data_IF_598313941124
#
_entry.id   IF_598313941124
#
_cell.length_a   1.000
_cell.length_b   1.000
_cell.length_c   1.000
_cell.angle_alpha   90.00
_cell.angle_beta   90.00
_cell.angle_gamma   90.00
#
_symmetry.space_group_name_H-M   'P 1'
#
loop_
_entity.id
_entity.type
_entity.pdbx_description
1 polymer ?
#
# COMPACT_ATOMS: atom_id res chain seq x y z
N UNK A 1 -11.75 40.28 22.79
CA UNK A 1 -12.48 39.16 23.30
C UNK A 1 -11.46 38.48 23.99
N UNK A 2 -11.34 38.65 25.16
CA UNK A 2 -10.75 38.36 26.28
C UNK A 2 -11.14 36.75 26.83
N UNK A 3 -10.63 35.59 26.78
CA UNK A 3 -10.52 34.61 27.53
C UNK A 3 -10.95 34.42 28.77
N UNK A 4 -11.90 33.88 29.33
CA UNK A 4 -12.02 33.58 30.89
C UNK A 4 -10.91 32.90 31.80
N UNK A 5 -10.62 34.04 32.50
CA UNK A 5 -9.33 32.97 33.26
C UNK A 5 -9.68 31.55 33.31
N UNK A 6 -10.72 31.12 33.73
CA UNK A 6 -11.51 29.61 34.20
C UNK A 6 -10.77 29.31 32.98
N UNK A 7 -11.33 29.29 31.89
CA UNK A 7 -11.42 28.31 30.77
C UNK A 7 -9.41 28.25 30.30
N UNK A 8 -8.52 29.45 30.64
CA UNK A 8 -7.38 29.42 30.48
C UNK A 8 -6.62 28.87 31.42
N UNK A 9 -7.07 28.24 32.79
CA UNK A 9 -6.65 27.81 33.24
C UNK A 9 -6.50 26.11 33.02
N UNK A 10 -7.72 25.78 32.50
CA UNK A 10 -8.41 24.23 31.84
C UNK A 10 -7.74 24.16 30.45
N UNK A 11 -7.50 24.88 29.94
CA UNK A 11 -6.44 24.80 28.88
C UNK A 11 -4.79 24.69 29.20
N UNK A 12 -4.77 25.64 30.50
CA UNK A 12 -3.12 25.01 30.71
C UNK A 12 -2.89 23.99 31.29
N UNK A 13 -4.46 23.14 32.03
CA UNK A 13 -3.79 22.19 32.43
C UNK A 13 -4.00 20.75 31.77
N UNK A 14 -4.95 21.10 30.69
CA UNK A 14 -4.85 19.98 29.67
C UNK A 14 -3.30 19.83 29.06
N UNK A 15 -2.81 21.21 28.40
CA UNK A 15 -1.48 21.44 27.47
C UNK A 15 -0.41 20.83 28.47
N UNK A 16 -0.20 21.00 29.51
CA UNK A 16 0.55 20.25 30.34
C UNK A 16 -0.24 18.74 31.00
N UNK A 17 -0.83 18.32 30.51
CA UNK A 17 -1.21 16.72 30.92
C UNK A 17 -0.16 15.47 30.25
N UNK A 18 0.03 14.68 30.82
CA UNK A 18 1.28 13.61 30.46
C UNK A 18 0.45 13.05 28.84
N UNK A 19 -0.69 12.89 29.06
CA UNK A 19 -1.71 12.50 27.50
C UNK A 19 -0.96 12.62 26.59
N UNK A 20 -1.17 14.43 26.35
CA UNK A 20 -1.21 15.31 25.43
C UNK A 20 0.00 15.38 25.09
N UNK A 21 1.20 15.50 26.08
CA UNK A 21 2.83 15.39 25.55
C UNK A 21 3.09 14.26 24.68
N UNK A 22 2.52 13.27 25.52
CA UNK A 22 2.62 11.85 24.51
C UNK A 22 1.98 11.32 23.74
N UNK A 23 0.90 11.83 23.58
CA UNK A 23 -0.01 11.89 21.96
C UNK A 23 0.75 13.39 21.20
N UNK A 24 0.43 13.66 21.37
CA UNK A 24 0.72 15.62 21.15
C UNK A 24 2.12 15.66 20.58
N UNK A 25 3.14 15.48 21.57
CA UNK A 25 4.38 15.84 21.12
C UNK A 25 5.05 14.52 20.80
N UNK A 26 5.38 13.60 21.33
CA UNK A 26 6.31 12.61 21.64
C UNK A 26 5.86 11.74 20.34
N UNK A 27 4.63 11.56 19.99
CA UNK A 27 4.60 10.96 18.72
C UNK A 27 4.62 11.31 17.48
N UNK A 28 4.27 12.51 16.86
CA UNK A 28 4.52 13.72 16.15
C UNK A 28 6.22 13.63 16.55
N UNK A 29 6.95 13.58 17.23
CA UNK A 29 8.59 13.96 16.92
C UNK A 29 8.68 12.27 16.49
N UNK A 30 8.51 11.31 17.08
CA UNK A 30 8.89 10.01 16.72
C UNK A 30 8.70 9.81 15.08
N UNK A 31 6.98 10.37 14.68
CA UNK A 31 6.68 10.23 13.12
C UNK A 31 8.07 10.99 12.51
N UNK A 32 8.32 11.99 12.43
CA UNK A 32 8.91 13.52 12.35
C UNK A 32 10.43 12.19 12.20
N UNK A 33 11.32 12.08 13.46
CA UNK A 33 12.68 11.33 12.89
C UNK A 33 12.24 9.88 12.43
N UNK A 34 11.51 9.18 12.27
CA UNK A 34 11.19 8.08 11.58
C UNK A 34 11.43 8.30 9.90
N UNK A 35 10.52 9.18 9.59
CA UNK A 35 10.35 10.04 8.16
C UNK A 35 11.41 10.57 8.05
N UNK A 36 12.43 11.40 8.85
CA UNK A 36 13.53 11.92 8.63
C UNK A 36 15.01 10.73 8.22
N UNK A 37 14.83 10.01 9.21
CA UNK A 37 15.78 8.58 8.96
C UNK A 37 15.36 8.09 7.88
N UNK A 38 14.62 7.77 7.26
CA UNK A 38 14.05 7.26 6.18
C UNK A 38 14.14 8.15 5.10
N UNK A 39 14.14 9.68 5.15
CA UNK A 39 14.50 10.54 4.39
C UNK A 39 16.44 10.47 4.56
N UNK A 40 17.21 10.44 5.14
CA UNK A 40 18.33 9.76 5.49
C UNK A 40 18.93 8.71 4.57
N UNK A 41 18.25 7.86 4.78
CA UNK A 41 18.29 6.32 4.08
C UNK A 41 18.09 6.79 2.47
N UNK A 42 16.80 7.61 2.41
CA UNK A 42 16.65 7.46 0.81
C UNK A 42 17.88 8.64 0.43
N UNK A 43 18.76 8.69 0.90
CA UNK A 43 20.44 9.58 0.66
C UNK A 43 21.26 8.31 0.18
N UNK A 44 21.44 8.01 1.46
CA UNK A 44 22.28 6.33 1.32
C UNK A 44 22.20 5.21 0.91
N UNK A 45 21.36 5.92 -0.90
CA UNK A 45 21.26 4.58 -1.24
C UNK A 45 22.49 3.90 -1.71
N UNK A 46 22.14 2.99 -1.34
CA UNK A 46 23.11 1.83 -1.53
C UNK A 46 22.69 0.96 -2.44
N UNK A 47 24.37 0.20 -2.79
CA UNK A 47 24.49 -0.77 -4.22
C UNK A 47 22.82 -1.59 -5.20
N UNK A 48 22.30 -0.63 -5.44
CA UNK A 48 20.92 -1.08 -5.86
C UNK A 48 21.42 -1.99 -7.64
N UNK A 49 20.92 -3.44 -7.04
CA UNK A 49 20.86 -4.61 -8.00
C UNK A 49 19.65 -4.05 -8.65
N UNK A 50 19.88 -4.37 -10.43
CA UNK A 50 19.15 -4.06 -11.42
C UNK A 50 18.89 -5.40 -12.23
N UNK A 51 17.58 -5.44 -12.31
CA UNK A 51 17.18 -6.94 -12.72
C UNK A 51 16.50 -6.38 -14.08
N UNK A 52 16.69 -6.45 -15.40
CA UNK A 52 16.15 -6.24 -16.69
C UNK A 52 14.73 -7.29 -16.67
N UNK A 53 13.85 -6.31 -17.06
CA UNK A 53 12.38 -7.31 -17.03
C UNK A 53 12.78 -8.18 -18.21
N UNK A 54 11.90 -9.37 -18.20
CA UNK A 54 11.94 -10.28 -19.73
C UNK A 54 10.77 -9.61 -20.12
N UNK A 55 11.56 -9.38 -21.76
CA UNK A 55 10.48 -9.69 -22.80
C UNK A 55 9.34 -10.42 -22.80
N UNK A 56 7.85 -9.65 -23.40
CA UNK A 56 7.01 -10.65 -23.22
C UNK A 56 7.40 -11.49 -24.41
N UNK A 57 8.72 -12.46 -24.78
CA UNK A 57 8.71 -13.22 -25.72
C UNK A 57 7.66 -14.44 -25.44
N UNK A 58 6.96 -14.52 -26.87
CA UNK A 58 5.97 -15.65 -27.12
C UNK A 58 5.60 -16.70 -26.80
N UNK A 59 5.42 -16.64 -25.49
CA UNK A 59 4.97 -17.79 -24.69
C UNK A 59 3.86 -18.19 -24.88
N UNK A 60 3.28 -19.34 -25.57
CA UNK A 60 1.95 -19.53 -25.72
C UNK A 60 0.71 -19.47 -24.65
N UNK A 61 1.44 -19.36 -23.28
CA UNK A 61 1.01 -19.38 -22.19
C UNK A 61 0.89 -17.99 -21.53
N UNK A 62 -0.39 -17.06 -21.10
CA UNK A 62 -0.26 -15.81 -20.94
C UNK A 62 -0.69 -15.93 -19.60
N UNK A 63 0.19 -15.08 -18.43
CA UNK A 63 0.26 -15.54 -17.30
C UNK A 63 -0.82 -14.71 -16.56
N UNK A 64 -1.65 -15.40 -15.62
CA UNK A 64 -2.82 -14.99 -14.83
C UNK A 64 -2.67 -13.86 -13.59
N UNK A 65 -3.20 -13.15 -13.58
CA UNK A 65 -3.47 -12.16 -12.44
C UNK A 65 -4.36 -11.60 -11.67
N UNK A 66 -4.65 -11.58 -10.75
CA UNK A 66 -5.56 -11.13 -9.20
C UNK A 66 -5.28 -10.12 -9.01
N UNK A 67 -6.05 -9.02 -8.98
CA UNK A 67 -6.09 -7.76 -8.61
C UNK A 67 -7.01 -7.73 -7.63
N UNK A 68 -7.27 -7.34 -6.40
CA UNK A 68 -8.02 -6.83 -5.44
C UNK A 68 -7.42 -5.15 -5.23
N UNK A 69 -8.69 -4.54 -4.82
CA UNK A 69 -9.02 -3.45 -5.01
C UNK A 69 -8.90 -2.59 -6.30
N UNK A 70 -9.15 -3.19 -7.36
CA UNK A 70 -8.69 -2.56 -8.72
C UNK A 70 -9.70 -1.33 -9.28
N UNK A 71 -10.26 -1.10 -8.61
CA UNK A 71 -11.31 -0.06 -8.59
C UNK A 71 -10.74 1.48 -8.76
N UNK A 72 -9.69 1.55 -8.01
CA UNK A 72 -8.76 3.32 -7.53
C UNK A 72 -7.55 2.74 -7.47
N UNK A 73 -7.06 3.97 -7.09
CA UNK A 73 -5.30 4.46 -6.70
C UNK A 73 -4.40 2.77 -7.33
N UNK A 74 -3.63 2.26 -6.49
CA UNK A 74 -2.45 1.43 -6.53
C UNK A 74 -3.31 0.46 -7.72
N UNK A 75 -3.83 -0.07 -7.33
CA UNK A 75 -4.53 -1.31 -7.57
C UNK A 75 -5.04 -1.03 -9.30
N UNK A 76 -5.84 -0.12 -9.35
CA UNK A 76 -6.39 0.40 -10.72
C UNK A 76 -5.04 0.80 -11.63
N UNK A 77 -4.11 1.24 -11.37
CA UNK A 77 -2.97 1.62 -11.79
C UNK A 77 -2.04 0.37 -12.25
N UNK A 78 -2.00 -0.47 -11.72
CA UNK A 78 -1.50 -1.91 -11.60
C UNK A 78 -2.64 -2.58 -13.02
N UNK A 79 -3.85 -2.82 -13.08
CA UNK A 79 -4.55 -3.13 -13.59
C UNK A 79 -4.20 -2.77 -14.86
N UNK A 80 -4.19 -1.51 -15.02
CA UNK A 80 -4.21 -0.71 -16.31
C UNK A 80 -2.47 -1.42 -16.81
N UNK A 81 -1.65 -1.34 -15.81
CA UNK A 81 -0.45 -1.43 -16.65
C UNK A 81 0.26 -3.24 -16.85
N UNK A 82 -0.45 -3.84 -16.28
CA UNK A 82 -0.04 -5.26 -16.32
C UNK A 82 -1.11 -5.82 -17.81
N UNK A 83 -2.33 -4.86 -18.32
CA UNK A 83 -3.12 -5.37 -19.27
C UNK A 83 -2.54 -5.31 -20.60
N UNK A 84 -1.47 -4.44 -20.38
CA UNK A 84 -0.42 -3.75 -21.69
C UNK A 84 0.84 -4.90 -21.45
N UNK A 85 1.18 -5.72 -21.04
CA UNK A 85 1.85 -6.51 -20.58
C UNK A 85 1.93 -7.60 -21.33
N UNK A 86 0.92 -7.93 -21.97
CA UNK A 86 0.22 -9.53 -22.45
C UNK A 86 -0.70 -9.97 -21.02
N UNK A 87 -0.74 -9.64 -20.11
CA UNK A 87 -1.35 -10.87 -18.71
C UNK A 87 -2.73 -10.95 -19.03
N UNK A 88 -2.88 -12.11 -18.37
CA UNK A 88 -4.49 -12.39 -18.43
C UNK A 88 -5.42 -11.58 -16.68
N UNK A 89 -6.27 -10.84 -16.88
CA UNK A 89 -6.42 -9.95 -15.71
C UNK A 89 -7.67 -10.42 -15.08
N UNK A 90 -7.40 -10.78 -13.77
CA UNK A 90 -8.97 -11.12 -12.93
C UNK A 90 -8.89 -9.59 -11.92
N UNK A 91 -10.30 -8.99 -12.18
CA UNK A 91 -10.06 -7.80 -11.03
C UNK A 91 -11.08 -8.32 -10.18
N UNK A 92 -10.82 -7.81 -8.85
CA UNK A 92 -11.81 -8.11 -7.39
C UNK A 92 -11.86 -6.52 -7.01
N UNK A 93 -13.11 -5.79 -6.72
CA UNK A 93 -14.02 -4.60 -6.24
C UNK A 93 -15.01 -4.96 -5.52
N UNK A 94 -15.52 -4.38 -5.19
CA UNK A 94 -16.48 -3.84 -4.05
C UNK A 94 -17.78 -3.55 -5.27
N UNK A 95 -17.51 -2.64 -5.88
CA UNK A 95 -18.52 -1.92 -7.41
C UNK A 95 -18.20 -2.14 -8.62
N UNK A 96 -18.94 -2.47 -9.60
CA UNK A 96 -19.06 -3.15 -10.69
C UNK A 96 -19.00 -2.06 -11.62
N UNK A 97 -19.78 -0.69 -11.21
CA UNK A 97 -19.80 0.69 -12.39
C UNK A 97 -18.55 0.89 -12.12
N UNK A 98 -17.50 0.93 -11.00
CA UNK A 98 -16.25 1.54 -11.12
C UNK A 98 -15.06 0.49 -11.81
N UNK A 99 -15.52 -0.79 -11.83
CA UNK A 99 -14.84 -1.72 -12.89
C UNK A 99 -15.16 -1.34 -14.39
N UNK A 100 -15.95 -1.34 -14.81
CA UNK A 100 -16.43 -0.90 -16.10
C UNK A 100 -15.78 0.25 -16.68
N UNK A 101 -15.43 1.52 -15.94
CA UNK A 101 -15.07 2.71 -16.47
C UNK A 101 -13.39 2.29 -16.78
N UNK A 102 -12.84 1.29 -16.09
CA UNK A 102 -11.61 1.06 -17.02
C UNK A 102 -11.68 -0.19 -17.67
N UNK A 103 -12.32 -0.69 -18.46
CA UNK A 103 -12.37 -1.67 -19.06
C UNK A 103 -12.43 -0.98 -20.84
N UNK A 104 -10.64 -0.85 -20.92
CA UNK A 104 -10.85 -0.88 -22.51
C UNK A 104 -10.67 -2.40 -23.22
N UNK A 105 -11.85 -2.54 -23.72
CA UNK A 105 -11.95 -3.99 -25.07
C UNK A 105 -10.89 -5.60 -24.85
N UNK A 106 -10.67 -5.71 -23.57
CA UNK A 106 -10.08 -6.97 -23.45
C UNK A 106 -9.92 -7.77 -22.85
N UNK A 107 -10.96 -8.87 -22.94
CA UNK A 107 -11.13 -9.99 -21.78
C UNK A 107 -11.12 -9.91 -20.12
N UNK A 108 -11.87 -9.09 -19.62
CA UNK A 108 -11.64 -9.58 -18.15
C UNK A 108 -12.82 -9.43 -17.70
N UNK A 109 -12.25 -11.12 -16.98
CA UNK A 109 -13.21 -11.89 -16.14
C UNK A 109 -13.71 -10.94 -14.60
N UNK A 110 -14.33 -10.16 -14.72
CA UNK A 110 -14.51 -9.69 -12.89
C UNK A 110 -14.95 -10.25 -12.37
N UNK A 111 -14.66 -10.66 -11.10
CA UNK A 111 -15.18 -11.25 -9.81
C UNK A 111 -15.63 -10.28 -8.97
N UNK A 112 -17.01 -10.34 -8.85
CA UNK A 112 -17.70 -9.43 -7.84
C UNK A 112 -17.19 -10.44 -6.51
N UNK A 113 -17.15 -10.07 -5.25
CA UNK A 113 -17.00 -10.58 -4.16
C UNK A 113 -17.90 -10.00 -3.09
N UNK A 114 -18.71 -11.18 -3.19
CA UNK A 114 -20.61 -11.23 -2.24
C UNK A 114 -20.27 -9.82 -1.57
N UNK A 115 -21.05 -8.74 -1.70
CA UNK A 115 -21.18 -7.82 -0.53
C UNK A 115 -21.13 -8.30 0.78
N UNK A 116 -22.00 -9.33 1.17
CA UNK A 116 -22.31 -9.84 2.17
C UNK A 116 -21.30 -10.32 3.57
N UNK A 117 -20.25 -10.75 2.29
CA UNK A 117 -18.64 -10.49 3.27
C UNK A 117 -18.19 -9.77 3.81
N UNK A 118 -18.04 -8.59 3.71
CA UNK A 118 -17.78 -7.12 3.75
C UNK A 118 -18.74 -6.27 4.38
N UNK A 119 -19.52 -6.74 4.59
CA UNK A 119 -20.65 -5.49 5.19
C UNK A 119 -20.40 -5.82 6.95
N UNK A 120 -19.47 -6.87 7.33
CA UNK A 120 -18.99 -6.98 8.94
C UNK A 120 -18.28 -6.47 9.30
N UNK A 121 -16.79 -5.94 8.54
CA UNK A 121 -16.05 -4.51 8.32
C UNK A 121 -16.82 -3.21 8.21
N UNK A 122 -17.67 -2.57 9.22
CA UNK A 122 -17.58 -1.53 8.66
C UNK A 122 -16.41 -0.27 8.85
N UNK A 123 -16.26 0.16 7.88
CA UNK A 123 -15.37 1.48 7.89
C UNK A 123 -16.08 2.54 6.72
N UNK A 124 -17.18 3.37 7.09
CA UNK A 124 -17.34 4.41 6.31
C UNK A 124 -16.79 4.84 5.34
N UNK A 125 -17.34 5.26 4.25
CA UNK A 125 -16.98 6.02 3.98
C UNK A 125 -16.64 7.52 3.68
N UNK A 126 -14.88 7.71 3.58
CA UNK A 126 -14.57 9.14 3.90
C UNK A 126 -14.54 10.41 2.69
N UNK A 127 -15.79 10.28 2.67
CA UNK A 127 -16.17 12.01 1.60
C UNK A 127 -15.28 12.80 2.54
N UNK A 128 -14.57 13.22 2.15
CA UNK A 128 -13.40 14.19 1.99
C UNK A 128 -13.17 14.49 0.88
N UNK A 129 -14.27 15.47 0.51
CA UNK A 129 -14.02 16.42 -0.42
C UNK A 129 -14.02 17.95 0.09
N UNK A 130 -13.00 18.80 -0.29
CA UNK A 130 -12.31 20.03 -0.04
C UNK A 130 -11.29 20.43 0.78
N UNK A 131 -10.73 20.72 0.81
CA UNK A 131 -9.61 22.09 1.17
C UNK A 131 -8.38 21.67 1.98
N UNK A 132 -7.99 20.44 2.01
CA UNK A 132 -6.21 19.81 2.37
C UNK A 132 -5.52 19.69 1.19
N UNK A 133 -6.41 19.19 0.24
CA UNK A 133 -5.34 19.28 -1.55
C UNK A 133 -4.10 19.89 -1.42
N UNK A 134 -4.57 21.60 -1.12
CA UNK A 134 -3.82 22.56 -1.68
C UNK A 134 -2.31 22.27 -1.15
N UNK A 135 -2.47 22.30 0.62
CA UNK A 135 -0.88 22.20 1.16
C UNK A 135 -0.11 20.86 0.78
N UNK A 136 -0.82 19.66 0.42
CA UNK A 136 -0.22 18.67 0.05
C UNK A 136 0.59 19.11 -1.56
N UNK A 137 -0.58 20.05 -2.39
CA UNK A 137 0.15 20.41 -3.69
C UNK A 137 1.50 20.80 -3.65
N UNK A 138 1.26 21.81 -2.16
CA UNK A 138 2.33 23.39 -2.38
C UNK A 138 3.92 22.79 -1.82
N UNK A 139 3.71 21.41 -1.12
CA UNK A 139 4.90 20.34 -0.18
C UNK A 139 5.37 19.64 -1.41
N UNK A 140 4.84 19.32 -2.49
CA UNK A 140 4.86 18.61 -3.49
C UNK A 140 6.06 19.67 -4.50
N UNK A 141 6.32 20.46 -4.28
CA UNK A 141 7.21 21.53 -5.17
C UNK A 141 8.21 21.66 -4.44
N UNK A 142 8.47 21.87 -3.02
CA UNK A 142 9.52 22.29 -2.27
C UNK A 142 10.43 20.77 -2.06
N UNK A 143 10.05 19.34 -1.46
CA UNK A 143 10.11 18.63 -1.53
C UNK A 143 10.90 17.36 -2.95
N UNK A 144 10.08 17.27 -3.84
CA UNK A 144 10.19 16.80 -5.10
C UNK A 144 10.26 15.51 -5.03
N UNK A 145 10.25 14.75 -4.42
CA UNK A 145 10.62 12.73 -4.09
C UNK A 145 9.99 12.28 -3.35
N UNK A 146 9.29 12.70 -2.28
CA UNK A 146 8.52 11.40 -1.22
C UNK A 146 7.33 11.33 -1.30
N UNK A 147 6.06 12.06 -2.71
CA UNK A 147 4.87 11.46 -2.84
C UNK A 147 4.94 10.87 -4.45
N UNK A 148 5.21 9.28 -4.41
CA UNK A 148 4.72 9.12 -5.87
C UNK A 148 3.34 8.54 -5.97
N UNK A 149 3.09 9.06 -7.20
CA UNK A 149 1.40 8.81 -8.06
C UNK A 149 1.57 7.53 -7.99
N UNK A 150 0.26 6.90 -8.05
CA UNK A 150 -0.31 5.40 -8.39
C UNK A 150 0.54 4.97 -9.62
N UNK A 151 0.85 5.42 -10.61
CA UNK A 151 1.39 5.65 -11.87
C UNK A 151 2.81 4.71 -11.37
N UNK A 152 3.49 6.02 -10.88
CA UNK A 152 4.80 5.41 -10.39
C UNK A 152 4.99 4.39 -9.84
N UNK A 153 3.93 4.20 -8.57
CA UNK A 153 3.83 3.45 -7.56
C UNK A 153 4.19 1.43 -8.10
N UNK A 154 3.34 1.82 -9.43
CA UNK A 154 3.04 0.60 -10.24
C UNK A 154 4.27 -0.13 -10.84
N UNK A 155 5.26 1.11 -11.09
CA UNK A 155 6.39 0.42 -11.71
C UNK A 155 7.12 -0.77 -10.81
N UNK A 156 7.56 -0.63 -9.79
CA UNK A 156 7.97 -1.80 -9.25
C UNK A 156 7.52 -3.15 -9.47
N UNK A 157 5.76 -3.29 -9.39
CA UNK A 157 4.78 -4.13 -9.14
C UNK A 157 5.00 -4.47 -10.61
N UNK A 158 4.99 -4.10 -11.83
CA UNK A 158 5.49 -4.56 -13.26
C UNK A 158 7.09 -5.59 -12.90
N UNK A 159 8.03 -4.44 -12.89
CA UNK A 159 9.43 -5.21 -12.34
C UNK A 159 9.29 -6.62 -11.91
N UNK A 160 8.52 -6.55 -11.02
CA UNK A 160 8.61 -7.75 -9.96
C UNK A 160 7.81 -8.91 -10.57
N UNK A 161 6.69 -8.40 -11.52
CA UNK A 161 6.07 -9.84 -12.28
C UNK A 161 6.57 -10.09 -13.82
N UNK A 162 7.57 -8.95 -14.00
CA UNK A 162 8.28 -9.12 -15.70
C UNK A 162 9.52 -9.98 -15.11
N UNK A 163 9.79 -10.02 -13.47
CA UNK A 163 11.39 -9.89 -13.19
C UNK A 163 11.68 -11.61 -13.55
N UNK A 164 12.90 -12.23 -14.11
CA UNK A 164 13.80 -13.36 -14.29
C UNK A 164 13.58 -14.33 -12.84
N UNK A 165 13.59 -15.45 -13.19
CA UNK A 165 13.58 -16.41 -12.02
C UNK A 165 14.68 -16.13 -11.12
N UNK A 166 15.93 -15.97 -11.21
CA UNK A 166 17.03 -15.49 -10.56
C UNK A 166 17.01 -14.68 -9.59
N UNK A 167 15.47 -13.58 -9.60
CA UNK A 167 15.53 -12.36 -9.34
C UNK A 167 13.87 -12.83 -7.96
N UNK A 168 14.04 -14.22 -7.76
CA UNK A 168 13.02 -15.06 -7.06
C UNK A 168 14.05 -14.21 -4.88
N UNK A 169 12.79 -14.20 -4.60
CA UNK A 169 13.11 -13.42 -3.07
C UNK A 169 13.63 -12.16 -2.92
N UNK A 170 13.90 -11.18 -3.99
CA UNK A 170 14.07 -9.79 -4.05
C UNK A 170 13.13 -8.85 -4.02
N UNK A 171 13.12 -7.86 -3.02
CA UNK A 171 12.59 -6.55 -3.22
C UNK A 171 12.63 -5.76 -4.20
N UNK A 172 11.41 -5.41 -4.92
CA UNK A 172 11.56 -4.38 -6.13
C UNK A 172 11.07 -3.25 -5.70
N UNK A 173 11.85 -1.88 -5.90
CA UNK A 173 11.05 -0.60 -5.48
C UNK A 173 11.60 0.52 -6.71
N UNK A 174 10.82 1.37 -6.46
CA UNK A 174 10.88 3.06 -7.34
C UNK A 174 11.16 2.75 -8.83
N UNK A 175 10.92 1.13 -9.55
CA UNK A 175 11.17 1.16 -10.89
C UNK A 175 12.66 1.05 -11.30
N UNK A 176 12.33 0.55 -12.93
CA UNK A 176 13.79 0.26 -13.79
C UNK A 176 13.97 -0.77 -12.98
N UNK A 177 13.82 -2.08 -12.39
CA UNK A 177 14.20 -3.27 -12.28
C UNK A 177 15.33 -3.28 -10.70
N UNK A 178 14.88 -1.90 -10.10
CA UNK A 178 15.50 -1.02 -8.79
C UNK A 178 14.75 -2.69 -7.77
N UNK A 179 16.38 -3.24 -6.74
CA UNK A 179 16.56 -3.66 -5.80
C UNK A 179 16.70 -3.19 -4.55
N UNK A 180 16.23 -3.62 -3.60
CA UNK A 180 16.22 -2.50 -2.24
C UNK A 180 16.86 -3.82 -1.01
N UNK A 181 17.94 -4.20 -0.53
CA UNK A 181 17.79 -5.07 0.83
C UNK A 181 16.75 -4.55 1.75
N UNK A 182 15.98 -5.78 2.18
CA UNK A 182 15.26 -5.25 3.35
C UNK A 182 16.08 -5.84 4.78
N UNK A 183 15.11 -5.63 5.69
CA UNK A 183 16.27 -5.74 7.22
C UNK A 183 16.22 -7.24 7.51
N UNK A 184 17.54 -7.84 8.19
CA UNK A 184 18.02 -9.20 8.29
C UNK A 184 16.71 -10.11 9.10
N UNK A 185 15.54 -9.46 9.61
CA UNK A 185 14.75 -10.26 9.96
C UNK A 185 13.75 -10.74 8.96
N UNK A 186 13.66 -10.48 7.73
CA UNK A 186 12.77 -10.74 7.02
C UNK A 186 13.24 -11.80 6.35
N UNK A 187 14.58 -12.01 6.47
CA UNK A 187 15.42 -13.05 5.99
C UNK A 187 15.60 -14.34 7.01
N UNK A 188 14.96 -14.06 7.78
CA UNK A 188 15.09 -15.12 9.11
C UNK A 188 13.66 -16.27 8.84
N UNK A 189 14.66 -17.62 7.96
CA UNK A 189 13.28 -18.69 7.51
C UNK A 189 12.74 -19.50 9.05
N UNK A 190 13.34 -19.27 10.51
CA UNK A 190 12.77 -19.66 10.80
C UNK A 190 11.43 -18.82 11.94
N UNK A 191 11.72 -17.39 12.03
CA UNK A 191 10.63 -16.74 12.15
C UNK A 191 9.59 -16.70 10.99
N UNK A 192 10.25 -16.66 10.13
CA UNK A 192 9.17 -16.64 9.20
C UNK A 192 8.06 -18.26 8.64
N UNK A 193 8.54 -19.60 9.11
CA UNK A 193 7.72 -20.46 9.35
C UNK A 193 6.87 -20.31 10.76
N UNK A 194 7.24 -19.83 12.05
CA UNK A 194 6.65 -19.61 12.88
C UNK A 194 5.48 -18.80 12.79
N UNK A 195 5.67 -17.56 11.79
CA UNK A 195 4.58 -16.98 11.60
C UNK A 195 3.96 -17.44 10.29
N UNK A 196 4.08 -18.29 9.95
CA UNK A 196 2.89 -18.81 8.80
C UNK A 196 2.43 -19.63 9.61
N UNK A 197 2.59 -20.81 10.75
CA UNK A 197 2.48 -21.97 11.31
C UNK A 197 1.09 -20.86 12.06
N UNK A 198 1.35 -19.92 12.84
CA UNK A 198 0.44 -19.08 13.79
C UNK A 198 -0.32 -18.25 12.78
N UNK A 199 -0.31 -17.51 11.99
CA UNK A 199 -1.13 -17.16 10.90
C UNK A 199 -2.18 -18.37 10.44
N UNK A 200 -1.86 -19.67 10.15
CA UNK A 200 -2.24 -20.69 9.63
C UNK A 200 -3.59 -21.41 10.79
N UNK A 201 -3.21 -21.62 12.51
CA UNK A 201 -3.87 -21.84 13.42
C UNK A 201 -4.96 -20.25 13.54
N UNK A 202 -4.71 -19.34 13.34
CA UNK A 202 -5.58 -18.05 13.74
C UNK A 202 -6.61 -18.46 12.01
N UNK A 203 -6.10 -18.61 11.11
CA UNK A 203 -7.12 -18.91 10.14
C UNK A 203 -8.32 -19.81 10.80
N UNK A 204 -7.87 -21.17 11.25
CA UNK A 204 -8.66 -22.24 10.86
C UNK A 204 -9.22 -22.07 12.33
N UNK A 205 -8.97 -21.33 13.20
CA UNK A 205 -9.62 -20.71 14.49
C UNK A 205 -11.28 -19.86 13.81
N UNK A 206 -10.85 -18.99 13.24
CA UNK A 206 -12.28 -18.52 12.53
C UNK A 206 -13.13 -19.41 11.92
N UNK A 207 -12.49 -20.03 11.10
CA UNK A 207 -12.97 -21.13 10.23
C UNK A 207 -14.28 -21.71 11.40
N UNK A 208 -13.69 -22.13 12.54
CA UNK A 208 -14.02 -23.06 13.14
C UNK A 208 -15.57 -22.29 14.01
N UNK A 209 -14.92 -21.40 14.26
CA UNK A 209 -16.61 -20.72 15.22
C UNK A 209 -17.07 -19.39 14.05
N UNK A 210 -16.78 -19.36 13.08
CA UNK A 210 -17.67 -18.71 11.81
C UNK A 210 -19.04 -20.06 11.25
N UNK A 211 -18.01 -21.76 11.61
CA UNK A 211 -19.51 -22.63 11.50
C UNK A 211 -19.87 -22.97 12.69
N UNK A 212 -19.51 -22.61 13.87
CA UNK A 212 -20.42 -23.03 15.11
C UNK A 212 -21.82 -21.55 15.10
N UNK A 213 -21.63 -20.40 14.46
CA UNK A 213 -22.26 -19.30 14.54
C UNK A 213 -23.73 -19.73 13.49
#
# INVERSE_FOLDING_TARGET
MGMSAKRLREVLLFVCSVEFWRMAVLWSIALITSYFQLLLQSLHIQKSYSYPRRSPETSAFRPVCIITGATSGLGAAAARALSKESFTIVLVGRTPDALSKNDGDKLHRGFLLDPAFIASSHQQPCAFKDCECYIVYASNWLTGKLWKSPDDGVRSIIDAALAPPEALGVYFFSGNGRTINSSPFSYNAKLASELWSASCDLFTELELAYKES
#
